data_IF_714543729643
#
_entry.id   IF_714543729643
#
_cell.length_a   1.000
_cell.length_b   1.000
_cell.length_c   1.000
_cell.angle_alpha   90.00
_cell.angle_beta   90.00
_cell.angle_gamma   90.00
#
_symmetry.space_group_name_H-M   'P 1'
#
loop_
_entity.id
_entity.type
_entity.pdbx_description
1 polymer ?
#
# COMPACT_ATOMS: atom_id res chain seq x y z
N UNK A 1 5.29 -22.28 14.21
CA UNK A 1 5.79 -22.14 12.67
C UNK A 1 5.90 -20.71 12.41
N UNK A 2 7.73 -20.38 12.80
CA UNK A 2 7.58 -18.56 12.23
C UNK A 2 7.60 -18.39 10.65
N UNK A 3 7.91 -16.94 10.96
CA UNK A 3 7.23 -16.37 9.80
C UNK A 3 8.51 -16.71 8.43
N UNK A 4 9.59 -17.21 8.90
CA UNK A 4 10.87 -17.47 8.06
C UNK A 4 10.60 -19.00 7.40
N UNK A 5 9.63 -19.51 8.23
CA UNK A 5 9.09 -21.03 8.12
C UNK A 5 8.37 -21.03 6.61
N UNK A 6 7.86 -20.35 6.30
CA UNK A 6 6.95 -19.72 5.31
C UNK A 6 7.41 -19.09 4.03
N UNK A 7 8.25 -18.52 4.31
CA UNK A 7 9.04 -17.59 2.80
C UNK A 7 10.75 -18.21 3.00
N UNK A 8 11.40 -18.52 2.35
CA UNK A 8 12.46 -18.87 2.35
C UNK A 8 13.91 -17.19 2.28
N UNK A 9 12.85 -16.56 1.18
CA UNK A 9 13.49 -15.52 0.81
C UNK A 9 12.91 -14.04 1.11
N UNK A 10 12.35 -12.92 1.89
CA UNK A 10 11.77 -11.94 1.54
C UNK A 10 11.33 -11.12 0.36
N UNK A 11 12.74 -11.52 -0.85
CA UNK A 11 12.76 -10.61 -2.01
C UNK A 11 11.64 -11.20 -3.19
N UNK A 12 10.59 -12.04 -2.44
CA UNK A 12 9.39 -12.32 -3.60
C UNK A 12 8.43 -11.36 -3.14
N UNK A 13 7.96 -10.64 -2.25
CA UNK A 13 7.71 -9.23 -2.13
C UNK A 13 8.15 -7.81 -2.67
N UNK A 14 9.20 -8.58 -3.38
CA UNK A 14 10.06 -7.07 -3.82
C UNK A 14 9.54 -6.26 -4.70
N UNK A 15 8.30 -7.16 -5.81
CA UNK A 15 7.87 -5.85 -6.46
C UNK A 15 6.43 -5.48 -5.79
N UNK A 16 5.95 -6.08 -4.82
CA UNK A 16 4.61 -5.70 -4.00
C UNK A 16 5.44 -4.70 -3.40
N UNK A 17 6.64 -4.26 -2.69
CA UNK A 17 7.68 -3.38 -1.88
C UNK A 17 7.67 -2.11 -2.63
N UNK A 18 8.14 -2.00 -3.64
CA UNK A 18 8.53 -1.48 -5.05
C UNK A 18 7.04 -0.68 -5.13
N UNK A 19 6.07 -1.29 -5.55
CA UNK A 19 4.54 -0.81 -5.73
C UNK A 19 4.50 0.27 -4.56
N UNK A 20 4.67 -0.53 -3.62
CA UNK A 20 4.36 0.65 -2.59
C UNK A 20 4.84 2.11 -1.73
N UNK A 21 6.32 1.83 -2.64
CA UNK A 21 7.25 2.94 -2.97
C UNK A 21 6.87 3.92 -3.18
N UNK A 22 6.23 3.58 -4.89
CA UNK A 22 5.92 4.07 -5.79
C UNK A 22 4.97 4.98 -5.09
N UNK A 23 3.64 4.42 -4.59
CA UNK A 23 2.63 5.01 -4.61
C UNK A 23 2.80 6.00 -3.58
N UNK A 24 3.50 5.73 -2.60
CA UNK A 24 4.23 6.86 -1.77
C UNK A 24 4.77 7.59 -1.94
N UNK A 25 5.58 7.67 -2.79
CA UNK A 25 5.74 9.06 -3.66
C UNK A 25 4.69 9.94 -4.69
N UNK A 26 3.83 9.08 -4.65
CA UNK A 26 3.19 9.95 -5.49
C UNK A 26 1.39 10.97 -4.58
N UNK A 27 0.70 11.71 -5.10
CA UNK A 27 0.18 12.42 -4.64
C UNK A 27 -1.56 11.33 -4.88
N UNK A 28 -2.32 10.58 -4.26
CA UNK A 28 -3.77 10.63 -4.14
C UNK A 28 -4.62 11.36 -3.70
N UNK A 29 -5.92 11.52 -4.24
CA UNK A 29 -6.79 12.57 -4.38
C UNK A 29 -7.87 12.30 -3.50
N UNK A 30 -7.78 10.76 -3.03
CA UNK A 30 -8.88 10.06 -2.32
C UNK A 30 -8.48 8.86 -1.94
N UNK A 31 -8.86 8.10 -0.62
CA UNK A 31 -8.73 6.72 0.12
C UNK A 31 -9.09 5.95 -0.89
N UNK A 32 -10.11 5.87 -2.17
CA UNK A 32 -10.38 4.81 -3.14
C UNK A 32 -9.12 4.70 -4.13
N UNK A 33 -8.98 6.10 -4.63
CA UNK A 33 -8.03 5.76 -5.47
C UNK A 33 -6.94 5.31 -4.43
N UNK A 34 -6.12 5.98 -3.66
CA UNK A 34 -5.18 5.18 -3.03
C UNK A 34 -5.17 3.32 -2.84
N UNK A 35 -6.58 2.90 -2.34
CA UNK A 35 -6.41 1.50 -2.17
C UNK A 35 -6.36 0.83 -3.60
N UNK A 36 -6.93 1.43 -4.49
CA UNK A 36 -7.05 0.63 -5.95
C UNK A 36 -5.57 0.81 -6.02
N UNK A 37 -4.90 2.10 -6.67
CA UNK A 37 -3.33 1.82 -6.71
C UNK A 37 -1.94 1.17 -6.15
N UNK A 38 -2.59 0.66 -4.84
CA UNK A 38 -2.00 0.29 -3.48
C UNK A 38 -2.00 -1.60 -3.92
N UNK A 39 -3.26 -1.88 -4.59
CA UNK A 39 -3.60 -3.59 -4.85
C UNK A 39 -3.93 -3.72 -6.22
N UNK A 40 -3.54 -2.80 -7.22
CA UNK A 40 -3.59 -2.96 -8.28
C UNK A 40 -3.15 -4.23 -8.88
N UNK A 41 -3.02 -5.06 -9.84
CA UNK A 41 -2.26 -6.21 -10.12
C UNK A 41 -2.19 -7.01 -9.06
N UNK A 42 -2.51 -6.87 -7.62
CA UNK A 42 -1.95 -8.29 -6.47
C UNK A 42 -3.34 -9.47 -6.36
N UNK A 43 -3.09 -10.48 -6.63
CA UNK A 43 -4.19 -11.57 -6.17
C UNK A 43 -4.25 -12.07 -4.99
N UNK A 44 -3.11 -12.10 -3.86
CA UNK A 44 -3.65 -12.40 -2.88
C UNK A 44 -3.91 -11.38 -1.54
N UNK A 45 -4.40 -11.83 -0.89
CA UNK A 45 -4.79 -10.69 0.29
C UNK A 45 -3.45 -10.17 0.96
N UNK A 46 -2.81 -11.39 0.89
CA UNK A 46 -1.34 -11.25 1.62
C UNK A 46 -0.36 -9.82 1.36
N UNK A 47 -0.51 -10.33 -0.15
CA UNK A 47 0.27 -9.17 -0.96
C UNK A 47 -0.30 -7.52 -0.93
N UNK A 48 -1.58 -7.51 -0.70
CA UNK A 48 -2.73 -6.29 -0.54
C UNK A 48 -2.21 -6.09 0.53
N UNK A 49 -2.15 -6.90 1.78
CA UNK A 49 -2.32 -6.20 3.42
C UNK A 49 -0.86 -5.94 3.61
N UNK A 50 0.12 -6.46 2.47
CA UNK A 50 1.99 -6.34 2.59
C UNK A 50 1.89 -4.96 1.88
N UNK A 51 1.22 -4.15 0.84
CA UNK A 51 1.27 -3.15 -0.18
C UNK A 51 0.77 -1.81 0.67
N UNK A 52 -0.24 -2.23 1.57
CA UNK A 52 -0.85 -1.33 2.42
C UNK A 52 0.09 -1.22 3.57
N UNK A 53 0.52 -1.70 4.12
CA UNK A 53 1.45 -2.17 5.40
C UNK A 53 3.00 -1.67 5.10
N UNK A 54 3.44 -1.92 4.09
CA UNK A 54 4.59 -0.83 3.16
C UNK A 54 4.52 0.48 3.21
N UNK A 55 3.48 1.00 2.29
CA UNK A 55 3.14 2.19 2.27
C UNK A 55 2.99 3.11 3.70
N UNK A 56 2.11 2.55 4.70
CA UNK A 56 2.10 3.20 5.87
C UNK A 56 3.53 3.41 6.35
N UNK A 57 4.46 2.39 6.00
CA UNK A 57 6.43 2.46 6.85
C UNK A 57 6.44 3.97 5.82
N UNK A 58 6.03 3.96 4.70
CA UNK A 58 7.33 4.74 3.46
C UNK A 58 6.56 6.31 3.96
N UNK A 59 4.47 6.52 4.10
CA UNK A 59 4.61 7.98 4.13
C UNK A 59 4.36 7.98 5.11
N UNK A 60 4.67 9.59 5.46
CA UNK A 60 4.33 10.40 6.08
C UNK A 60 2.83 10.76 6.20
N UNK A 61 2.17 10.26 7.20
CA UNK A 61 0.93 10.28 7.69
C UNK A 61 0.44 11.05 7.95
N UNK A 62 1.31 12.03 8.84
CA UNK A 62 0.57 13.78 9.14
C UNK A 62 0.55 14.63 7.96
N UNK A 63 1.46 14.39 6.91
CA UNK A 63 1.13 15.21 5.77
C UNK A 63 -0.03 14.77 4.78
N UNK A 64 -1.03 13.83 5.08
CA UNK A 64 -1.41 13.15 3.97
C UNK A 64 -3.02 14.41 4.38
N UNK A 65 -2.92 15.07 3.23
CA UNK A 65 -4.81 15.72 2.81
C UNK A 65 -5.39 15.19 1.62
N UNK A 66 -6.28 14.35 2.27
CA UNK A 66 -7.09 13.82 1.03
C UNK A 66 -8.22 14.43 1.25
N UNK A 67 -8.53 15.47 -0.04
CA UNK A 67 -9.69 16.65 -0.48
C UNK A 67 -10.99 15.56 0.25
N UNK A 68 -11.70 16.14 1.07
CA UNK A 68 -12.60 15.79 1.62
C UNK A 68 -13.74 16.47 0.93
N UNK A 69 -13.74 15.38 -0.32
CA UNK A 69 -15.43 16.11 -1.02
C UNK A 69 -16.59 15.48 -0.07
N UNK A 70 -16.60 15.51 1.10
CA UNK A 70 -18.12 15.08 1.26
C UNK A 70 -18.67 16.24 0.84
N UNK A 71 -19.17 16.18 0.18
CA UNK A 71 -20.28 16.89 -0.51
C UNK A 71 -21.43 16.90 0.51
N UNK A 72 -21.89 18.45 1.38
CA UNK A 72 -23.32 17.93 1.71
C UNK A 72 -24.27 18.22 0.47
N UNK A 73 -25.09 17.20 0.66
CA UNK A 73 -26.12 16.92 0.37
C UNK A 73 -26.78 16.32 1.57
#
# INVERSE_FOLDING_TARGET
RHKRDLYEDPSIFEQVDQQAITVAESEQTSYTELIDQLTYGLLTDLDKARAIFRWITVKDLNAIDFQNNLGSD
#
